data_IF_665514148645
#
_entry.id   IF_665514148645
#
_cell.length_a   1.000
_cell.length_b   1.000
_cell.length_c   1.000
_cell.angle_alpha   90.00
_cell.angle_beta   90.00
_cell.angle_gamma   90.00
#
_symmetry.space_group_name_H-M   'P 1'
#
loop_
_entity.id
_entity.type
_entity.pdbx_description
1 polymer ?
#
# COMPACT_ATOMS: atom_id res chain seq x y z
N UNK A 1 10.54 -16.48 -1.86
CA UNK A 1 11.28 -15.50 -1.31
C UNK A 1 12.74 -15.20 -1.58
N UNK A 2 13.46 -16.49 -1.47
CA UNK A 2 14.90 -15.98 -1.41
C UNK A 2 15.59 -15.51 -3.00
N UNK A 3 14.94 -16.34 -4.12
CA UNK A 3 15.02 -14.87 -5.19
C UNK A 3 14.76 -14.32 -5.06
N UNK A 4 13.47 -13.33 -4.79
CA UNK A 4 13.09 -12.30 -4.61
C UNK A 4 14.88 -11.59 -3.60
N UNK A 5 15.12 -11.62 -2.43
CA UNK A 5 16.48 -11.55 -1.89
C UNK A 5 17.53 -11.18 -2.75
N UNK A 6 17.99 -12.24 -3.34
CA UNK A 6 19.37 -12.49 -4.32
C UNK A 6 18.39 -11.07 -5.54
N UNK A 7 17.82 -11.15 -5.87
CA UNK A 7 17.83 -9.97 -7.00
C UNK A 7 17.51 -8.68 -5.92
N UNK A 8 17.25 -7.87 -5.13
CA UNK A 8 17.12 -7.18 -4.26
C UNK A 8 18.57 -6.38 -4.17
N UNK A 9 19.48 -7.64 -3.43
CA UNK A 9 20.57 -7.53 -3.12
C UNK A 9 21.36 -7.05 -4.42
N UNK A 10 21.37 -7.20 -5.36
CA UNK A 10 22.08 -6.94 -6.40
C UNK A 10 21.35 -5.90 -7.30
N UNK A 11 20.04 -4.96 -7.05
CA UNK A 11 19.54 -4.10 -7.11
C UNK A 11 19.98 -2.91 -6.51
N UNK A 12 20.61 -3.21 -5.16
CA UNK A 12 20.66 -2.33 -4.33
C UNK A 12 22.18 -1.84 -4.79
N UNK A 13 23.49 -2.81 -4.53
CA UNK A 13 24.62 -3.08 -5.41
C UNK A 13 24.87 -2.19 -6.56
N UNK A 14 23.85 -2.39 -7.58
CA UNK A 14 23.75 -1.62 -8.72
C UNK A 14 23.66 0.08 -9.03
N UNK A 15 23.04 0.01 -7.93
CA UNK A 15 22.52 1.25 -7.33
C UNK A 15 23.70 2.26 -6.58
N UNK A 16 24.49 1.19 -6.13
CA UNK A 16 25.76 1.93 -4.93
C UNK A 16 26.97 2.07 -5.87
N UNK A 17 27.45 1.18 -6.53
CA UNK A 17 28.38 0.62 -7.07
C UNK A 17 29.11 1.21 -8.24
N UNK A 18 30.43 1.53 -8.62
CA UNK A 18 30.50 2.66 -9.76
C UNK A 18 31.90 2.74 -9.60
N UNK A 19 32.34 1.49 -10.91
CA UNK A 19 31.27 0.46 -11.49
C UNK A 19 31.01 -0.58 -10.64
N UNK A 20 29.61 -1.33 -11.17
CA UNK A 20 29.20 -2.56 -10.64
C UNK A 20 29.56 -3.34 -10.81
N UNK A 21 30.75 -4.16 -9.86
CA UNK A 21 31.34 -5.16 -10.31
C UNK A 21 30.60 -6.72 -10.37
N UNK A 22 29.61 -7.09 -11.14
CA UNK A 22 29.15 -8.06 -11.23
C UNK A 22 28.24 -8.72 -10.10
N UNK A 23 27.12 -9.32 -10.31
CA UNK A 23 26.63 -10.68 -9.31
C UNK A 23 26.69 -11.80 -9.77
N UNK A 24 27.23 -13.16 -8.98
CA UNK A 24 26.57 -14.44 -8.91
C UNK A 24 25.76 -14.77 -7.85
N UNK A 25 24.44 -14.62 -7.72
CA UNK A 25 23.71 -15.72 -7.28
C UNK A 25 23.05 -16.94 -7.79
N UNK A 26 22.37 -17.22 -6.72
CA UNK A 26 21.74 -18.73 -7.17
C UNK A 26 20.38 -18.38 -8.32
N UNK A 27 19.68 -17.33 -8.42
CA UNK A 27 18.69 -17.00 -9.32
C UNK A 27 19.70 -16.07 -10.50
N UNK A 28 20.33 -15.20 -10.58
CA UNK A 28 20.55 -14.03 -10.92
C UNK A 28 22.62 -13.54 -11.37
N UNK A 29 22.53 -13.88 -12.23
CA UNK A 29 24.17 -13.64 -12.83
C UNK A 29 24.09 -12.86 -13.78
N UNK A 30 25.14 -11.64 -13.43
CA UNK A 30 25.41 -10.31 -14.30
C UNK A 30 26.87 -9.91 -14.41
N UNK A 31 27.40 -10.29 -15.42
CA UNK A 31 28.67 -9.97 -15.71
C UNK A 31 28.96 -8.08 -14.80
N UNK A 32 30.58 -7.73 -14.94
CA UNK A 32 30.82 -6.27 -14.24
C UNK A 32 29.93 -4.99 -15.09
N UNK A 33 29.49 -4.59 -14.99
CA UNK A 33 29.32 -2.86 -15.96
C UNK A 33 28.97 -1.79 -15.23
N UNK A 34 29.04 -0.88 -16.18
CA UNK A 34 28.75 0.68 -15.88
C UNK A 34 26.83 0.60 -15.60
N UNK A 35 26.37 0.91 -14.76
CA UNK A 35 25.04 0.87 -14.38
C UNK A 35 24.38 2.61 -14.34
N UNK A 36 23.69 3.16 -15.17
CA UNK A 36 23.54 4.35 -15.18
C UNK A 36 22.17 4.72 -15.74
N UNK A 37 21.58 5.76 -14.99
CA UNK A 37 22.13 6.39 -14.55
C UNK A 37 21.99 6.24 -12.82
N UNK A 38 22.64 6.73 -12.08
CA UNK A 38 22.60 6.38 -10.65
C UNK A 38 22.10 7.38 -9.93
N UNK A 39 20.93 6.92 -9.14
CA UNK A 39 20.42 7.33 -8.36
C UNK A 39 20.68 8.74 -7.31
N UNK A 40 19.73 9.92 -7.37
CA UNK A 40 20.54 11.22 -6.61
C UNK A 40 20.15 10.91 -5.14
N UNK A 41 19.63 10.03 -4.21
CA UNK A 41 19.87 10.05 -3.21
C UNK A 41 20.78 9.00 -2.63
N UNK A 42 21.32 9.49 -1.85
CA UNK A 42 22.34 8.87 -0.86
C UNK A 42 22.21 7.73 0.16
N UNK A 43 22.17 6.85 0.44
CA UNK A 43 23.38 5.52 -0.61
C UNK A 43 22.20 5.11 -1.59
N UNK A 44 21.07 5.08 -2.09
CA UNK A 44 20.18 4.96 -2.51
C UNK A 44 19.08 5.38 -2.21
N UNK A 45 17.37 5.73 -3.14
CA UNK A 45 16.32 5.85 -2.82
C UNK A 45 15.78 4.69 -1.69
N UNK A 46 15.09 5.16 -0.42
CA UNK A 46 14.85 4.31 0.35
C UNK A 46 13.99 3.10 -0.44
N UNK A 47 14.06 2.04 0.17
CA UNK A 47 13.36 0.96 -0.20
C UNK A 47 12.14 0.96 0.53
N UNK A 48 10.92 0.01 -0.33
CA UNK A 48 9.39 -0.13 0.23
C UNK A 48 9.50 -1.65 0.20
N UNK A 49 8.75 -2.50 0.64
CA UNK A 49 7.83 -3.82 0.20
C UNK A 49 6.62 -3.35 0.70
N UNK A 50 5.69 -3.96 -0.55
CA UNK A 50 4.03 -4.07 -0.54
C UNK A 50 3.80 -4.99 0.18
N UNK A 51 3.52 -4.88 1.34
CA UNK A 51 2.47 -6.14 2.51
C UNK A 51 1.16 -5.83 2.26
N UNK A 52 0.79 -7.24 2.38
CA UNK A 52 -0.60 -7.56 2.26
C UNK A 52 -1.20 -8.47 3.65
N UNK A 53 -0.05 -8.62 4.24
CA UNK A 53 0.08 -9.69 5.52
C UNK A 53 1.31 -9.43 6.58
N UNK A 54 1.07 -10.15 7.52
CA UNK A 54 1.61 -9.29 8.58
C UNK A 54 2.97 -9.76 8.43
N UNK A 55 3.15 -11.33 8.21
CA UNK A 55 4.54 -11.98 7.91
C UNK A 55 5.49 -11.37 6.60
N UNK A 56 4.81 -10.33 6.00
CA UNK A 56 5.06 -9.84 4.60
C UNK A 56 5.99 -8.72 5.46
N UNK A 57 5.36 -7.60 6.85
CA UNK A 57 5.45 -6.66 7.41
C UNK A 57 7.01 -6.79 8.18
N UNK A 58 6.72 -8.24 8.81
CA UNK A 58 8.28 -8.92 9.71
C UNK A 58 9.17 -8.53 8.73
N UNK A 59 9.14 -9.20 7.67
CA UNK A 59 10.19 -9.09 6.46
C UNK A 59 10.80 -7.94 6.19
N UNK A 60 9.89 -7.45 6.18
CA UNK A 60 10.04 -5.63 5.46
C UNK A 60 11.29 -4.99 6.76
N UNK A 61 10.77 -5.40 7.88
CA UNK A 61 11.36 -5.12 9.32
C UNK A 61 12.43 -5.27 9.26
N UNK A 62 12.53 -7.09 9.19
CA UNK A 62 14.31 -8.08 8.88
C UNK A 62 14.95 -6.92 8.24
N UNK A 63 14.49 -6.82 6.82
CA UNK A 63 15.19 -6.45 5.84
C UNK A 63 15.31 -4.67 5.66
N UNK A 64 15.14 -3.98 7.02
CA UNK A 64 15.72 -2.67 6.82
C UNK A 64 14.88 -1.50 5.58
N UNK A 65 13.66 -1.92 5.42
CA UNK A 65 12.92 -1.29 4.45
C UNK A 65 11.36 -1.19 5.08
N UNK A 66 11.19 0.14 4.53
CA UNK A 66 9.68 0.35 4.69
C UNK A 66 8.49 -0.59 4.10
N UNK A 67 7.55 -0.52 5.14
CA UNK A 67 6.26 -1.32 5.13
C UNK A 67 5.02 -0.53 4.32
N UNK A 68 4.90 -1.13 2.92
CA UNK A 68 3.71 -0.40 2.32
C UNK A 68 2.64 -1.30 2.59
N UNK A 69 1.44 -0.80 2.90
CA UNK A 69 0.40 -1.34 3.18
C UNK A 69 -0.94 -0.48 2.67
N UNK A 70 -1.91 -1.74 2.98
CA UNK A 70 -3.23 -1.39 2.31
C UNK A 70 -4.38 -1.10 4.02
N UNK A 71 -4.81 0.11 4.21
CA UNK A 71 -5.84 0.60 5.46
C UNK A 71 -6.88 -0.33 5.48
N UNK A 72 -6.32 -1.31 5.55
CA UNK A 72 -7.63 -2.57 6.18
C UNK A 72 -7.62 -3.01 7.22
N UNK A 73 -6.75 -2.91 7.80
CA UNK A 73 -7.01 -3.55 9.64
C UNK A 73 -7.30 -2.44 10.00
N UNK A 74 -8.12 -3.81 11.73
CA UNK A 74 -8.58 -2.88 12.50
C UNK A 74 -7.76 -1.90 13.52
N UNK A 75 -7.82 -1.12 13.67
CA UNK A 75 -6.88 -0.06 14.53
C UNK A 75 -6.31 -0.60 15.65
N UNK A 76 -6.49 -1.10 16.54
CA UNK A 76 -6.00 -1.74 17.14
C UNK A 76 -4.75 -3.22 16.73
N UNK A 77 -5.34 -3.67 15.92
CA UNK A 77 -4.83 -4.62 15.06
C UNK A 77 -3.09 -4.28 14.09
N UNK A 78 -3.37 -2.63 13.63
CA UNK A 78 -2.81 -2.08 13.26
C UNK A 78 -1.78 -1.49 14.20
N UNK A 79 -2.08 -0.91 14.97
CA UNK A 79 -1.34 -0.59 16.33
C UNK A 79 -0.50 -1.60 16.63
N UNK A 80 -0.79 -2.90 16.78
CA UNK A 80 -0.31 -4.11 17.11
C UNK A 80 1.28 -4.33 15.81
N UNK A 81 1.04 -4.53 14.94
CA UNK A 81 1.44 -4.53 13.83
C UNK A 81 2.63 -3.39 13.48
N UNK A 82 2.55 -2.44 13.26
CA UNK A 82 3.62 -1.28 13.77
C UNK A 82 4.48 -1.57 14.56
N UNK A 83 3.79 -1.54 15.83
CA UNK A 83 4.71 -1.76 17.27
C UNK A 83 5.70 -2.79 17.11
N UNK A 84 5.27 -3.86 16.40
CA UNK A 84 5.90 -5.33 16.10
C UNK A 84 7.28 -4.70 14.92
N UNK A 85 6.51 -3.85 13.91
CA UNK A 85 7.17 -3.49 12.72
C UNK A 85 8.77 -2.72 13.28
N UNK A 86 8.39 -1.85 14.41
CA UNK A 86 9.33 -1.06 14.81
C UNK A 86 10.69 -1.47 15.73
N UNK A 87 10.23 -2.55 16.47
CA UNK A 87 10.67 -3.21 17.33
C UNK A 87 11.63 -4.07 16.12
N UNK A 88 11.20 -4.97 15.34
CA UNK A 88 12.10 -5.48 14.62
C UNK A 88 12.85 -4.80 14.00
N UNK A 89 12.78 -3.59 13.05
CA UNK A 89 13.55 -3.22 12.39
C UNK A 89 14.75 -2.52 13.38
N UNK A 90 14.66 -2.00 14.49
CA UNK A 90 15.38 -1.37 15.46
C UNK A 90 16.40 -2.57 16.31
N UNK A 91 16.04 -3.71 16.16
CA UNK A 91 16.74 -4.69 16.78
C UNK A 91 18.23 -5.32 15.87
N UNK A 92 18.85 -6.37 16.50
CA UNK A 92 19.94 -7.03 15.89
C UNK A 92 19.25 -7.48 14.97
N UNK A 93 18.31 -8.22 15.09
CA UNK A 93 17.41 -8.91 13.75
C UNK A 93 17.06 -8.09 12.41
N UNK A 94 17.63 -6.95 12.29
CA UNK A 94 17.41 -5.90 11.04
C UNK A 94 18.64 -6.40 10.38
N UNK A 95 18.74 -7.12 9.62
CA UNK A 95 19.77 -7.13 8.45
C UNK A 95 19.17 -6.39 7.08
N UNK A 96 19.67 -4.94 6.66
CA UNK A 96 19.08 -4.22 5.76
C UNK A 96 19.89 -5.46 4.28
N UNK A 97 18.41 -4.88 3.66
CA UNK A 97 18.65 -5.72 2.00
C UNK A 97 19.63 -5.02 1.29
N UNK A 98 20.07 -3.53 1.43
CA UNK A 98 20.39 -2.72 1.13
C UNK A 98 21.46 -2.01 2.09
N UNK A 99 21.61 -0.71 1.88
CA UNK A 99 22.96 0.01 2.56
C UNK A 99 22.45 1.25 3.43
N UNK A 100 21.24 0.96 3.85
CA UNK A 100 20.02 1.93 4.33
C UNK A 100 19.06 1.77 4.86
N UNK A 101 18.81 1.81 6.11
CA UNK A 101 17.58 1.59 6.79
C UNK A 101 16.08 2.39 6.85
N UNK A 102 15.09 2.22 6.43
CA UNK A 102 14.03 2.82 5.89
C UNK A 102 13.05 2.50 7.28
N UNK A 103 13.02 3.25 8.45
CA UNK A 103 11.92 2.70 9.53
C UNK A 103 10.72 3.31 9.05
N UNK A 104 10.11 3.35 8.41
CA UNK A 104 8.51 3.94 7.90
C UNK A 104 7.35 2.72 7.59
N UNK A 105 6.30 3.13 7.96
CA UNK A 105 5.08 2.68 7.59
C UNK A 105 4.06 3.85 6.54
N UNK A 106 3.97 3.16 5.32
CA UNK A 106 3.07 3.63 4.79
C UNK A 106 1.55 3.19 4.21
N UNK A 107 0.60 3.92 3.97
CA UNK A 107 -0.79 3.44 3.96
C UNK A 107 -1.68 3.80 3.03
N UNK A 108 -1.75 3.16 1.97
CA UNK A 108 -2.59 3.37 0.66
C UNK A 108 -4.16 3.98 0.77
N UNK A 109 -4.84 4.91 0.80
CA UNK A 109 -5.59 5.28 0.65
C UNK A 109 -6.54 5.60 -0.29
N UNK A 110 -8.07 5.40 -0.86
CA UNK A 110 -8.78 5.93 -1.01
C UNK A 110 -9.27 7.45 -0.91
N UNK A 111 -8.88 8.68 -2.22
CA UNK A 111 -9.01 9.68 -1.32
C UNK A 111 -10.35 10.58 -2.60
N UNK A 112 -11.08 11.49 -1.93
CA UNK A 112 -11.54 12.61 -2.22
C UNK A 112 -12.48 13.23 -1.23
N UNK A 113 -11.46 14.77 -1.44
CA UNK A 113 -11.61 16.17 -0.47
C UNK A 113 -12.53 17.11 -1.25
N UNK A 114 -13.81 17.69 -0.71
CA UNK A 114 -14.62 18.69 -0.72
C UNK A 114 -15.31 19.24 0.00
N UNK A 115 -15.41 20.50 -0.22
CA UNK A 115 -15.83 21.37 1.23
C UNK A 115 -17.45 20.47 1.15
N UNK A 116 -17.90 20.71 0.51
CA UNK A 116 -19.46 20.10 0.69
C UNK A 116 -19.34 18.11 0.66
N UNK A 117 -19.54 17.48 1.81
CA UNK A 117 -19.64 15.95 2.40
C UNK A 117 -20.02 15.69 0.76
N UNK A 118 -21.38 15.75 0.81
CA UNK A 118 -22.59 15.23 -0.68
C UNK A 118 -21.61 14.94 -1.81
N UNK A 119 -20.87 16.19 -2.11
CA UNK A 119 -20.13 15.69 -3.58
C UNK A 119 -19.15 15.12 -3.01
N UNK A 120 -18.28 15.22 -2.45
CA UNK A 120 -16.89 14.16 -1.74
C UNK A 120 -17.52 12.85 -2.20
N UNK A 121 -18.74 12.33 -1.40
CA UNK A 121 -18.94 11.09 -1.54
C UNK A 121 -19.66 10.38 -2.92
N UNK A 122 -20.23 11.46 -3.35
CA UNK A 122 -20.71 11.33 -5.16
C UNK A 122 -19.66 10.84 -5.59
N UNK A 123 -18.64 11.81 -5.70
CA UNK A 123 -17.46 11.87 -6.85
C UNK A 123 -16.64 10.37 -6.33
N UNK A 124 -16.64 10.08 -4.54
CA UNK A 124 -15.33 9.33 -4.59
C UNK A 124 -15.99 8.14 -4.06
N UNK A 125 -17.04 7.67 -3.88
CA UNK A 125 -17.55 6.23 -3.59
C UNK A 125 -17.12 5.19 -4.62
N UNK A 126 -17.31 5.88 -5.78
CA UNK A 126 -17.43 4.63 -6.62
C UNK A 126 -16.25 4.42 -7.13
N UNK A 127 -14.98 5.21 -6.59
CA UNK A 127 -13.87 4.51 -7.29
C UNK A 127 -13.06 4.42 -6.14
N UNK A 128 -13.26 4.39 -4.98
CA UNK A 128 -12.68 3.42 -3.98
C UNK A 128 -13.69 2.32 -3.84
N UNK A 129 -14.52 2.04 -4.08
CA UNK A 129 -15.06 0.69 -4.56
C UNK A 129 -14.90 -0.13 -5.66
N UNK A 130 -14.20 0.68 -6.88
CA UNK A 130 -14.28 -0.08 -7.88
C UNK A 130 -12.47 -0.28 -7.58
N UNK A 131 -11.71 0.59 -6.70
CA UNK A 131 -10.51 0.56 -6.22
C UNK A 131 -10.17 -1.01 -5.36
N UNK A 132 -11.29 -1.52 -4.33
CA UNK A 132 -10.84 -2.95 -3.77
C UNK A 132 -11.52 -3.37 -4.29
N UNK A 133 -12.66 -3.54 -5.51
CA UNK A 133 -13.24 -4.87 -6.27
C UNK A 133 -11.68 -4.95 -7.32
N UNK A 134 -11.00 -3.97 -7.86
CA UNK A 134 -10.50 -4.44 -8.75
C UNK A 134 -9.18 -5.40 -7.75
N UNK A 135 -8.89 -5.04 -6.70
CA UNK A 135 -7.84 -6.06 -5.73
C UNK A 135 -8.41 -7.07 -5.76
N UNK A 136 -9.29 -7.34 -5.39
CA UNK A 136 -10.08 -8.43 -4.68
C UNK A 136 -10.25 -9.33 -6.29
N UNK A 137 -10.86 -8.53 -7.17
CA UNK A 137 -10.80 -9.38 -8.58
C UNK A 137 -10.01 -10.19 -9.19
N UNK A 138 -8.03 -9.10 -9.12
CA UNK A 138 -6.95 -9.78 -9.58
C UNK A 138 -6.58 -10.58 -8.48
N UNK A 139 -6.86 -10.49 -6.96
CA UNK A 139 -5.89 -11.15 -6.20
C UNK A 139 -6.57 -12.48 -5.34
N UNK A 140 -8.33 -12.53 -5.74
CA UNK A 140 -9.04 -13.22 -4.97
C UNK A 140 -9.76 -14.46 -6.11
N UNK A 141 -10.70 -13.67 -6.84
CA UNK A 141 -12.24 -14.37 -7.22
C UNK A 141 -11.90 -14.35 -8.93
N UNK A 142 -11.49 -12.90 -9.06
CA UNK A 142 -11.41 -12.88 -10.65
C UNK A 142 -11.02 -14.23 -11.84
N UNK A 143 -11.15 -14.33 -12.73
CA UNK A 143 -10.76 -14.73 -13.90
C UNK A 143 -10.26 -13.91 -15.26
N UNK A 144 -9.04 -12.79 -15.00
CA UNK A 144 -8.58 -12.31 -15.83
C UNK A 144 -7.96 -12.81 -16.90
N UNK A 145 -8.71 -12.48 -18.19
CA UNK A 145 -8.73 -12.49 -19.61
C UNK A 145 -8.18 -11.19 -20.31
N UNK A 146 -6.41 -10.88 -20.29
CA UNK A 146 -5.92 -9.82 -21.24
C UNK A 146 -6.89 -9.48 -22.38
N UNK A 147 -7.28 -8.22 -22.70
CA UNK A 147 -8.02 -7.40 -23.56
C UNK A 147 -9.25 -8.29 -23.80
N UNK A 148 -9.29 -8.93 -23.22
CA UNK A 148 -11.33 -9.85 -22.65
C UNK A 148 -11.92 -8.99 -21.87
N UNK A 149 -11.79 -9.16 -20.39
CA UNK A 149 -12.04 -8.79 -19.52
C UNK A 149 -12.37 -7.15 -18.99
N UNK A 150 -13.21 -7.00 -18.86
CA UNK A 150 -13.96 -5.56 -18.52
C UNK A 150 -14.15 -5.55 -16.86
N UNK A 151 -12.92 -5.30 -16.14
CA UNK A 151 -13.19 -5.23 -14.95
C UNK A 151 -14.40 -4.30 -14.09
N UNK A 152 -14.34 -3.10 -14.81
CA UNK A 152 -15.47 -2.22 -14.78
C UNK A 152 -17.10 -2.61 -15.08
N UNK A 153 -16.80 -3.12 -16.00
CA UNK A 153 -18.23 -4.03 -15.86
C UNK A 153 -18.57 -4.50 -15.11
N UNK A 154 -17.58 -5.67 -14.79
CA UNK A 154 -17.75 -6.71 -13.96
C UNK A 154 -18.27 -5.80 -12.49
N UNK A 155 -17.59 -5.14 -12.56
CA UNK A 155 -17.89 -4.44 -10.80
C UNK A 155 -19.19 -3.40 -10.78
N UNK A 156 -19.42 -3.15 -11.92
CA UNK A 156 -20.73 -2.63 -12.32
C UNK A 156 -21.92 -3.22 -11.84
N UNK A 157 -22.21 -4.43 -12.25
CA UNK A 157 -22.74 -5.57 -12.33
C UNK A 157 -23.18 -6.37 -11.36
N UNK A 158 -21.56 -6.73 -10.33
CA UNK A 158 -21.44 -7.43 -9.17
C UNK A 158 -21.21 -6.64 -8.07
N UNK A 159 -21.36 -5.44 -7.78
CA UNK A 159 -20.95 -4.76 -6.54
C UNK A 159 -21.48 -4.89 -5.27
N UNK A 160 -23.04 -4.99 -5.88
CA UNK A 160 -23.73 -5.32 -4.23
C UNK A 160 -23.51 -6.83 -3.78
N UNK A 161 -23.30 -7.61 -4.90
CA UNK A 161 -23.30 -9.42 -4.40
C UNK A 161 -21.91 -9.25 -3.92
N UNK A 162 -20.97 -8.26 -4.01
CA UNK A 162 -19.49 -8.63 -3.76
C UNK A 162 -19.78 -7.66 -2.30
N UNK A 163 -20.48 -6.82 -1.61
CA UNK A 163 -20.53 -6.14 -0.36
C UNK A 163 -20.33 -4.58 -0.40
N UNK A 164 -19.81 -3.81 -1.76
CA UNK A 164 -19.74 -2.72 -2.59
C UNK A 164 -20.86 -1.99 -2.23
N UNK A 165 -21.60 -1.68 -1.09
CA UNK A 165 -22.81 -1.36 -0.91
C UNK A 165 -22.44 0.30 -0.71
N UNK A 166 -22.91 1.12 -1.71
CA UNK A 166 -22.69 2.73 -1.51
C UNK A 166 -23.32 3.29 -0.04
N UNK A 167 -24.56 2.75 0.16
CA UNK A 167 -24.94 3.31 1.12
C UNK A 167 -24.70 3.15 2.71
N UNK A 168 -24.21 1.77 2.81
CA UNK A 168 -23.32 1.67 3.92
C UNK A 168 -22.02 2.62 3.64
N UNK A 169 -21.10 2.49 3.27
CA UNK A 169 -20.25 3.60 3.32
C UNK A 169 -20.43 4.88 3.33
N UNK A 170 -21.73 5.40 2.85
CA UNK A 170 -21.75 6.82 2.93
C UNK A 170 -22.25 6.97 4.38
N UNK A 171 -23.32 6.04 5.27
CA UNK A 171 -23.41 6.08 6.31
C UNK A 171 -21.72 6.16 7.61
N UNK A 172 -20.47 5.06 6.99
CA UNK A 172 -19.81 4.97 7.82
C UNK A 172 -18.88 6.25 8.85
N UNK A 173 -19.34 7.42 8.31
CA UNK A 173 -18.67 8.78 8.76
C UNK A 173 -17.13 9.19 7.95
N UNK A 174 -16.35 9.87 8.98
CA UNK A 174 -14.89 10.17 8.70
C UNK A 174 -13.91 9.35 9.63
N UNK A 175 -14.62 8.37 10.54
CA UNK A 175 -13.50 7.99 11.42
C UNK A 175 -13.27 6.77 11.15
N UNK A 176 -11.65 6.21 11.18
CA UNK A 176 -11.14 4.95 10.84
C UNK A 176 -11.86 4.04 11.49
N UNK A 177 -11.73 4.06 13.06
CA UNK A 177 -12.64 3.09 13.81
C UNK A 177 -13.94 2.37 13.00
N UNK A 178 -14.76 4.03 12.30
CA UNK A 178 -16.08 2.99 12.39
C UNK A 178 -15.92 2.31 10.63
N UNK A 179 -14.91 3.08 10.07
CA UNK A 179 -15.07 2.28 8.55
C UNK A 179 -14.43 0.66 8.96
N UNK A 180 -13.72 0.69 9.68
CA UNK A 180 -12.67 -0.97 10.03
C UNK A 180 -13.61 -1.59 10.16
N UNK A 181 -14.71 -1.10 11.41
CA UNK A 181 -15.47 -1.98 11.89
C UNK A 181 -17.50 -2.54 10.80
N UNK A 182 -17.24 -1.09 10.03
CA UNK A 182 -18.42 -1.43 9.47
C UNK A 182 -18.30 -2.33 8.12
N UNK A 183 -17.07 -3.39 8.32
CA UNK A 183 -17.10 -4.23 6.85
C UNK A 183 -15.51 -4.56 6.39
N UNK A 184 -14.99 -3.87 6.70
CA UNK A 184 -13.00 -4.26 6.46
C UNK A 184 -13.17 -3.59 4.90
N UNK A 185 -12.40 -4.09 3.65
CA UNK A 185 -11.81 -3.98 2.63
C UNK A 185 -13.43 -3.25 2.23
N UNK A 186 -14.34 -4.30 1.97
CA UNK A 186 -15.62 -3.58 1.09
C UNK A 186 -16.35 -2.75 1.40
N UNK A 187 -16.33 -2.27 2.32
CA UNK A 187 -17.19 -0.99 3.21
C UNK A 187 -16.27 0.17 3.17
N UNK A 188 -15.06 0.31 2.51
CA UNK A 188 -14.04 1.03 2.94
C UNK A 188 -14.31 2.50 2.09
N UNK A 189 -14.66 3.20 2.74
CA UNK A 189 -14.93 4.97 2.70
C UNK A 189 -13.74 5.27 2.38
N UNK A 190 -12.02 5.16 2.49
CA UNK A 190 -10.74 6.08 2.73
C UNK A 190 -10.93 7.19 3.27
N UNK A 191 -10.48 8.29 2.19
CA UNK A 191 -9.92 9.46 2.81
C UNK A 191 -11.07 10.30 1.80
N UNK A 192 -12.49 10.11 2.49
CA UNK A 192 -13.57 10.93 1.09
C UNK A 192 -14.10 11.74 2.20
N UNK A 193 -14.31 12.75 2.16
CA UNK A 193 -15.04 13.76 3.21
C UNK A 193 -14.87 15.15 2.87
N UNK A 194 -15.52 16.02 3.76
CA UNK A 194 -14.66 17.11 4.17
C UNK A 194 -13.36 17.51 4.52
N UNK A 195 -12.51 18.63 4.17
CA UNK A 195 -11.06 18.83 4.71
C UNK A 195 -11.34 18.54 6.36
N UNK A 196 -12.10 18.95 7.19
CA UNK A 196 -11.77 18.69 8.44
C UNK A 196 -12.19 16.82 8.82
N UNK A 197 -13.27 16.34 8.29
CA UNK A 197 -13.06 14.61 8.08
C UNK A 197 -11.63 13.71 7.36
N UNK A 198 -11.15 14.52 6.75
CA UNK A 198 -9.86 13.72 5.86
C UNK A 198 -8.81 14.10 7.29
N UNK A 199 -9.10 15.39 7.84
CA UNK A 199 -7.86 16.01 8.64
C UNK A 199 -7.71 15.01 10.00
N UNK A 200 -8.97 14.49 10.37
CA UNK A 200 -9.24 13.70 11.49
C UNK A 200 -8.77 12.74 11.44
N UNK A 201 -8.72 11.82 10.64
CA UNK A 201 -8.29 10.43 9.45
C UNK A 201 -7.35 10.69 9.61
N UNK A 202 -6.64 11.26 9.44
CA UNK A 202 -5.12 11.43 9.13
C UNK A 202 -4.60 11.66 10.96
N UNK A 203 -5.44 11.64 11.45
CA UNK A 203 -4.22 11.95 12.67
C UNK A 203 -5.05 11.04 13.75
N UNK A 204 -5.81 10.13 13.80
CA UNK A 204 -6.25 8.72 13.81
C UNK A 204 -4.78 7.81 13.16
N UNK A 205 -4.64 7.77 12.36
CA UNK A 205 -3.66 6.51 11.47
C UNK A 205 -1.72 7.09 11.80
N UNK A 206 -1.96 8.73 12.37
CA UNK A 206 -0.86 9.49 13.02
C UNK A 206 -0.96 8.93 14.23
N UNK A 207 -1.76 8.60 15.17
CA UNK A 207 -2.06 8.07 16.29
C UNK A 207 -1.61 6.75 16.17
N UNK A 208 -1.83 6.07 15.17
CA UNK A 208 -1.63 4.58 15.09
C UNK A 208 -0.27 4.35 14.63
N UNK A 209 0.78 5.20 14.41
CA UNK A 209 1.70 4.93 14.45
C UNK A 209 1.97 4.50 12.41
N UNK A 210 1.53 5.48 11.99
CA UNK A 210 1.66 5.56 10.51
C UNK A 210 2.26 7.02 9.87
N UNK A 211 3.34 6.54 9.26
CA UNK A 211 4.69 7.70 9.16
C UNK A 211 4.26 8.54 7.56
N UNK A 212 3.39 7.96 6.93
CA UNK A 212 2.91 8.34 5.50
C UNK A 212 1.60 7.71 4.69
N UNK A 213 0.95 8.64 4.37
CA UNK A 213 -0.05 7.95 3.43
C UNK A 213 -0.13 8.32 2.05
N UNK A 214 -0.31 7.42 1.67
CA UNK A 214 -0.55 7.31 -0.25
C UNK A 214 -1.82 7.74 -0.69
N UNK A 215 -2.07 8.63 -1.12
CA UNK A 215 -3.75 8.84 -1.38
C UNK A 215 -3.61 8.41 -2.95
N UNK A 216 -4.88 7.34 -3.31
CA UNK A 216 -5.75 6.90 -4.40
C UNK A 216 -6.83 7.90 -4.71
N UNK A 217 -6.37 8.91 -5.83
CA UNK A 217 -7.07 9.70 -6.28
C UNK A 217 -7.82 8.81 -7.70
N UNK A 218 -8.59 7.97 -7.65
CA UNK A 218 -8.96 7.29 -8.57
C UNK A 218 -10.70 7.83 -9.00
N UNK A 219 -10.82 8.66 -9.63
CA UNK A 219 -11.76 8.47 -10.18
C UNK A 219 -12.61 7.70 -11.52
N UNK A 220 -14.11 7.00 -11.41
CA UNK A 220 -14.08 6.15 -11.93
C UNK A 220 -13.58 6.47 -13.52
N UNK A 221 -14.43 5.87 -14.62
CA UNK A 221 -14.43 6.63 -16.02
C UNK A 221 -14.47 7.80 -15.96
N UNK A 222 -13.74 8.71 -16.17
CA UNK A 222 -13.95 10.32 -16.42
C UNK A 222 -14.45 10.49 -17.43
N UNK A 223 -15.72 10.84 -17.49
CA UNK A 223 -16.64 11.09 -18.45
C UNK A 223 -16.55 12.44 -18.84
#
# INVERSE_FOLDING_TARGET
RDQWLDHIEAATRMMVEEPFAGWEGPWLSMPPRNVVPKPLQRPHPPLWVACSQRETIHLAARKGMGALTFAFVEPGEAEQWIGEYHEIIASETCVPAGFAVNPNVACVLPFMCHEDEATALERGIDGAHFFGYSLAHYYGFGQHRPGATDVHEEFTHNRSRYGFDRDTATQLGGSLRAQMQGGGLLALRGAIGTPDQVRVLLQEYEAAGVDQVIFVSQAGRNR
#
